data_IF_656016446960
#
_entry.id   IF_656016446960
#
_cell.length_a   1.000
_cell.length_b   1.000
_cell.length_c   1.000
_cell.angle_alpha   90.00
_cell.angle_beta   90.00
_cell.angle_gamma   90.00
#
_symmetry.space_group_name_H-M   'P 1'
#
loop_
_entity.id
_entity.type
_entity.pdbx_description
1 polymer ?
#
# COMPACT_ATOMS: atom_id res chain seq x y z
N UNK A 1 -4.83 -9.43 6.83
CA UNK A 1 -4.80 -8.67 5.41
C UNK A 1 -4.58 -9.89 4.18
N UNK A 2 -5.64 -9.90 3.02
CA UNK A 2 -5.53 -10.81 2.09
C UNK A 2 -5.34 -10.02 0.87
N UNK A 3 -4.33 -10.10 0.58
CA UNK A 3 -3.96 -9.35 -0.93
C UNK A 3 -4.42 -10.34 -1.99
N UNK A 4 -5.54 -9.51 -2.97
CA UNK A 4 -5.70 -10.47 -4.02
C UNK A 4 -4.94 -9.31 -5.14
N UNK A 5 -4.39 -10.41 -6.07
CA UNK A 5 -3.31 -9.79 -7.34
C UNK A 5 -4.80 -9.69 -8.09
N UNK A 6 -5.46 -8.75 -9.25
CA UNK A 6 -6.36 -8.64 -9.86
C UNK A 6 -5.88 -8.27 -11.50
N UNK A 7 -4.54 -8.14 -11.67
CA UNK A 7 -3.63 -7.87 -12.19
C UNK A 7 -2.13 -7.72 -12.43
N UNK A 8 -1.34 -8.02 -13.21
CA UNK A 8 0.21 -8.07 -12.77
C UNK A 8 0.84 -6.90 -11.96
N UNK A 9 0.26 -5.68 -12.03
CA UNK A 9 0.71 -4.49 -10.58
C UNK A 9 -0.31 -4.16 -9.80
N UNK A 10 -1.59 -4.59 -9.73
CA UNK A 10 -2.80 -4.48 -9.05
C UNK A 10 -3.04 -5.31 -8.37
N UNK A 11 -3.27 -4.76 -7.11
CA UNK A 11 -3.56 -5.94 -6.03
C UNK A 11 -4.63 -4.85 -5.13
N UNK A 12 -5.53 -5.58 -4.94
CA UNK A 12 -6.80 -5.38 -3.95
C UNK A 12 -6.14 -5.53 -2.28
N UNK A 13 -6.36 -4.74 -1.30
CA UNK A 13 -5.81 -4.96 0.09
C UNK A 13 -7.26 -5.66 0.68
N UNK A 14 -7.28 -6.83 1.35
CA UNK A 14 -8.58 -6.99 2.20
C UNK A 14 -8.46 -6.46 3.40
N UNK A 15 -9.07 -6.05 4.49
CA UNK A 15 -9.33 -5.94 6.09
C UNK A 15 -8.72 -5.26 6.60
N UNK A 16 -8.95 -5.26 7.88
CA UNK A 16 -7.59 -3.92 9.15
C UNK A 16 -6.25 -4.56 8.91
N UNK A 17 -5.14 -4.07 8.60
CA UNK A 17 -3.81 -4.79 8.90
C UNK A 17 -3.44 -4.42 10.19
N UNK A 18 -4.01 -5.70 11.06
CA UNK A 18 -3.60 -5.52 12.56
C UNK A 18 -2.49 -6.85 12.74
N UNK A 19 -2.27 -7.86 11.94
CA UNK A 19 -1.21 -8.86 12.27
C UNK A 19 0.10 -8.68 11.37
N UNK A 20 1.04 -9.07 12.34
CA UNK A 20 2.36 -9.54 11.94
C UNK A 20 2.51 -10.12 10.81
N UNK A 21 1.58 -11.60 10.47
CA UNK A 21 1.51 -12.06 9.42
C UNK A 21 1.30 -11.44 8.25
N UNK A 22 -0.03 -10.78 7.71
CA UNK A 22 0.39 -9.63 7.14
C UNK A 22 0.97 -8.58 6.28
N UNK A 23 1.92 -8.76 7.31
CA UNK A 23 3.28 -7.62 6.55
C UNK A 23 4.24 -8.54 6.05
N UNK A 24 4.43 -9.84 6.99
CA UNK A 24 5.60 -10.58 5.67
C UNK A 24 4.90 -11.01 4.69
N UNK A 25 3.78 -11.03 4.30
CA UNK A 25 3.38 -11.73 2.78
C UNK A 25 3.35 -10.01 1.86
N UNK A 26 2.84 -9.33 2.39
CA UNK A 26 3.15 -8.01 1.65
C UNK A 26 4.90 -7.66 1.30
N UNK A 27 5.71 -8.07 2.42
CA UNK A 27 6.62 -7.75 2.64
C UNK A 27 7.68 -8.58 1.11
N UNK A 28 6.73 -9.71 1.73
CA UNK A 28 7.53 -10.91 0.15
C UNK A 28 7.46 -10.95 -1.03
N UNK A 29 6.05 -10.08 -0.99
CA UNK A 29 5.87 -9.88 -2.44
C UNK A 29 6.96 -8.15 -3.29
N UNK A 30 6.65 -7.58 -2.06
CA UNK A 30 7.36 -6.42 -2.59
C UNK A 30 8.70 -6.71 -2.60
N UNK A 31 9.39 -7.32 -2.22
CA UNK A 31 10.94 -7.74 -2.40
C UNK A 31 11.09 -8.20 -3.61
N UNK A 32 9.88 -9.33 -3.94
CA UNK A 32 10.12 -10.15 -4.83
C UNK A 32 9.97 -9.60 -6.63
N UNK A 33 9.08 -8.27 -6.15
CA UNK A 33 8.94 -7.58 -7.47
C UNK A 33 10.14 -6.43 -7.45
N UNK A 34 10.56 -6.25 -6.28
CA UNK A 34 12.28 -5.26 -6.29
C UNK A 34 13.12 -6.30 -6.78
N UNK A 35 13.23 -7.28 -6.63
CA UNK A 35 14.46 -8.14 -7.10
C UNK A 35 13.81 -8.28 -8.97
N UNK A 36 12.89 -8.70 -9.65
CA UNK A 36 12.35 -8.45 -10.50
C UNK A 36 12.43 -6.69 -11.39
N UNK A 37 12.49 -5.83 -10.32
CA UNK A 37 12.55 -4.32 -11.24
C UNK A 37 11.73 -3.81 -11.37
N UNK A 38 10.59 -4.45 -11.15
CA UNK A 38 8.49 -4.13 -10.72
C UNK A 38 8.42 -3.15 -9.94
N UNK A 39 8.93 -2.03 -10.10
CA UNK A 39 9.12 -1.26 -9.03
C UNK A 39 7.89 0.19 -9.03
N UNK A 40 6.65 -0.34 -9.74
CA UNK A 40 5.62 0.87 -9.65
C UNK A 40 4.19 -0.48 -9.36
N UNK A 41 3.56 0.00 -8.28
CA UNK A 41 2.41 -0.98 -7.87
C UNK A 41 1.27 0.02 -7.42
N UNK A 42 0.11 -0.39 -8.33
CA UNK A 42 -1.18 -0.21 -7.46
C UNK A 42 -1.46 -1.14 -6.38
N UNK A 43 -2.19 -0.27 -5.77
CA UNK A 43 -3.19 -1.43 -4.54
C UNK A 43 -4.65 -0.16 -4.29
N UNK A 44 -5.54 -0.76 -4.43
CA UNK A 44 -7.10 -0.68 -4.12
C UNK A 44 -7.30 -1.00 -2.56
N UNK A 45 -8.06 -0.17 -2.31
CA UNK A 45 -8.09 -0.29 -0.55
C UNK A 45 -9.38 -0.26 -0.84
N UNK A 46 -10.58 -1.11 -0.63
CA UNK A 46 -12.27 -1.29 -0.78
C UNK A 46 -12.54 -0.60 0.79
N UNK A 47 -11.99 -1.13 1.58
CA UNK A 47 -12.82 -1.48 3.17
C UNK A 47 -11.86 -1.56 4.02
N UNK A 48 -10.50 -1.06 4.00
CA UNK A 48 -9.91 -0.81 5.74
C UNK A 48 -10.26 0.61 5.54
N UNK A 49 -9.91 0.82 6.94
CA UNK A 49 -10.39 1.91 7.92
C UNK A 49 -8.64 2.50 8.29
N UNK A 50 -8.34 1.91 8.28
CA UNK A 50 -6.93 1.84 8.59
C UNK A 50 -5.91 1.53 8.35
N UNK A 51 -4.57 1.51 8.34
CA UNK A 51 -3.92 1.15 7.98
C UNK A 51 -2.53 0.97 8.83
N UNK A 52 -1.50 0.09 9.22
CA UNK A 52 -0.76 -0.16 10.27
C UNK A 52 0.65 0.71 9.88
N UNK A 53 1.13 1.64 10.77
CA UNK A 53 2.09 1.97 11.05
C UNK A 53 3.53 2.02 10.71
N UNK A 54 3.62 0.43 10.87
CA UNK A 54 4.96 -0.78 10.33
C UNK A 54 5.05 -1.21 8.82
N UNK A 55 3.46 -1.05 7.84
CA UNK A 55 3.26 -1.10 6.77
C UNK A 55 3.36 0.10 6.17
N UNK A 56 2.76 1.02 6.69
CA UNK A 56 3.67 2.80 6.24
C UNK A 56 5.03 3.15 6.18
N UNK A 57 5.22 2.59 7.49
CA UNK A 57 7.01 2.77 7.38
C UNK A 57 7.91 2.22 6.25
N UNK A 58 7.25 0.95 5.96
CA UNK A 58 8.08 -0.17 5.24
C UNK A 58 8.03 0.28 3.65
N UNK A 59 6.60 1.23 3.47
CA UNK A 59 6.47 0.84 1.88
C UNK A 59 7.07 2.94 1.64
N UNK A 60 7.06 3.34 2.72
CA UNK A 60 8.19 4.68 2.91
C UNK A 60 9.34 4.84 2.80
N UNK A 61 10.05 3.54 3.48
CA UNK A 61 11.62 2.93 2.70
C UNK A 61 11.58 2.34 1.18
N UNK A 62 11.07 2.11 1.03
CA UNK A 62 10.78 1.58 -0.26
C UNK A 62 10.58 2.57 -1.32
N UNK A 63 9.75 3.38 -1.23
CA UNK A 63 9.44 4.58 -2.15
C UNK A 63 10.76 5.50 -1.94
N UNK A 64 11.34 6.11 -0.94
CA UNK A 64 12.16 6.50 -1.08
C UNK A 64 13.68 6.37 -1.23
N UNK A 65 14.08 5.07 -1.31
CA UNK A 65 15.30 4.62 -0.96
C UNK A 65 15.89 3.02 -2.20
N UNK A 66 14.40 2.88 -2.35
CA UNK A 66 14.44 1.93 -3.66
C UNK A 66 13.70 2.03 -4.80
N UNK A 67 13.34 3.60 -4.88
CA UNK A 67 12.34 4.35 -6.11
C UNK A 67 11.37 3.36 -6.73
N UNK A 68 10.41 2.96 -5.34
CA UNK A 68 9.11 2.25 -5.42
C UNK A 68 8.17 3.64 -5.74
N UNK A 69 7.18 3.37 -6.93
CA UNK A 69 6.29 4.33 -7.32
C UNK A 69 4.88 3.18 -6.44
N UNK A 70 4.26 3.89 -5.41
CA UNK A 70 2.89 3.27 -4.81
C UNK A 70 1.92 4.24 -5.73
N UNK A 71 0.50 3.43 -6.48
CA UNK A 71 -0.48 4.25 -6.11
C UNK A 71 -1.73 3.76 -5.53
N UNK A 72 -2.68 4.75 -4.81
CA UNK A 72 -3.53 4.18 -3.73
C UNK A 72 -5.01 4.10 -4.00
N UNK A 73 -5.88 3.64 -4.47
CA UNK A 73 -6.72 3.57 -4.60
C UNK A 73 -7.76 3.51 -3.37
N UNK A 74 -8.12 4.66 -2.83
CA UNK A 74 -8.63 4.09 -1.41
C UNK A 74 -10.07 4.98 -1.45
N UNK A 75 -10.83 3.77 -1.09
CA UNK A 75 -12.79 4.06 -0.99
C UNK A 75 -12.77 4.23 0.17
N UNK A 76 -12.07 4.20 1.45
CA UNK A 76 -12.65 5.31 2.91
C UNK A 76 -12.11 6.26 2.85
N UNK A 77 -12.95 7.69 2.93
CA UNK A 77 -12.91 8.66 3.28
C UNK A 77 -12.36 9.16 4.25
N UNK A 78 -12.09 8.27 5.54
CA UNK A 78 -11.69 8.29 7.04
C UNK A 78 -10.02 8.07 6.49
N UNK A 79 -9.46 7.11 6.22
CA UNK A 79 -8.50 6.38 5.70
C UNK A 79 -7.66 7.36 4.69
N UNK A 80 -8.22 7.88 3.45
CA UNK A 80 -7.60 8.82 2.69
C UNK A 80 -7.32 9.61 2.86
N UNK A 81 -8.40 10.73 3.89
CA UNK A 81 -7.78 11.87 4.57
C UNK A 81 -7.19 11.96 5.98
N UNK A 82 -6.84 10.71 6.55
CA UNK A 82 -5.87 10.18 7.22
C UNK A 82 -4.62 10.47 6.87
N UNK A 83 -4.62 9.62 5.83
CA UNK A 83 -3.13 9.73 5.10
C UNK A 83 -2.47 10.95 4.13
N UNK A 84 -3.75 11.63 3.92
CA UNK A 84 -3.43 13.13 3.30
C UNK A 84 -2.70 13.72 4.77
N UNK A 85 -3.11 13.84 5.87
CA UNK A 85 -3.03 14.76 6.77
C UNK A 85 -1.69 14.70 7.68
N UNK A 86 -1.51 13.11 7.00
CA UNK A 86 0.30 12.83 7.49
C UNK A 86 1.15 12.96 6.40
N UNK A 87 0.83 13.51 5.62
CA UNK A 87 1.53 14.04 4.56
C UNK A 87 2.02 13.22 3.56
N UNK A 88 1.35 11.89 3.55
CA UNK A 88 1.76 10.83 2.76
C UNK A 88 1.68 10.72 1.41
N UNK A 89 0.59 11.84 1.27
CA UNK A 89 0.52 12.46 -0.39
C UNK A 89 1.75 12.56 -1.29
N UNK A 90 2.52 13.00 0.04
CA UNK A 90 4.35 13.49 -1.35
C UNK A 90 5.09 12.09 -1.33
N UNK A 91 4.56 11.23 -0.58
CA UNK A 91 5.71 9.87 -0.81
C UNK A 91 5.15 9.00 -1.87
N UNK A 92 3.56 8.88 -2.17
CA UNK A 92 2.91 8.08 -2.99
C UNK A 92 1.42 8.94 -3.33
N UNK A 93 0.94 8.55 -4.61
CA UNK A 93 -0.20 8.86 -5.28
C UNK A 93 -1.74 8.32 -4.74
N UNK A 94 -1.78 9.08 -4.12
CA UNK A 94 -3.38 9.07 -3.21
C UNK A 94 -4.41 9.28 -3.79
N UNK A 95 -5.29 8.32 -4.78
CA UNK A 95 -6.63 8.65 -5.11
C UNK A 95 -8.15 8.04 -4.20
N UNK A 96 -9.03 8.75 -4.22
CA UNK A 96 -9.95 8.59 -3.60
C UNK A 96 -10.70 8.39 -4.69
N UNK A 97 -11.15 6.69 -3.77
CA UNK A 97 -12.29 6.10 -5.09
C UNK A 97 -13.74 6.23 -4.36
N UNK A 98 -14.13 6.91 -3.46
CA UNK A 98 -15.27 7.34 -2.91
C UNK A 98 -16.37 8.15 -3.60
#
# INVERSE_FOLDING_TARGET
>A
MRIEQIDENVYILHGKIKEISDYNDLKALLEKRKEARELEVYFKIPQAREINFYILGYLLKLARKDGFKFHFLITSPYLYDSLHRFGLHTFFELENGS
#
